data_IF_147344105526
#
_entry.id   IF_147344105526
#
_cell.length_a   1.000
_cell.length_b   1.000
_cell.length_c   1.000
_cell.angle_alpha   90.00
_cell.angle_beta   90.00
_cell.angle_gamma   90.00
#
_symmetry.space_group_name_H-M   'P 1'
#
loop_
_entity.id
_entity.type
_entity.pdbx_description
1 polymer ?
#
# COMPACT_ATOMS: atom_id res chain seq x y z
N UNK A 1 19.57 20.62 20.32
CA UNK A 1 18.31 21.12 19.27
C UNK A 1 19.00 20.67 17.59
N UNK A 2 17.63 20.19 17.28
CA UNK A 2 17.59 19.86 15.77
C UNK A 2 17.89 21.25 14.90
N UNK A 3 18.78 20.96 13.86
CA UNK A 3 19.03 22.00 12.64
C UNK A 3 17.95 21.49 11.29
N UNK A 4 17.36 22.52 11.11
CA UNK A 4 16.29 21.99 9.74
C UNK A 4 17.74 22.54 8.38
N UNK A 5 18.25 21.01 8.11
CA UNK A 5 19.04 20.81 6.58
C UNK A 5 18.84 21.77 5.02
N UNK A 6 17.81 21.23 5.16
CA UNK A 6 17.21 21.32 3.67
C UNK A 6 15.24 21.71 3.73
N UNK A 7 14.85 22.68 3.06
CA UNK A 7 13.75 23.55 3.24
C UNK A 7 12.93 22.92 2.18
N UNK A 8 11.91 22.92 1.95
CA UNK A 8 10.96 22.51 0.46
C UNK A 8 11.66 21.24 -0.74
N UNK A 9 12.18 20.42 -0.07
CA UNK A 9 12.54 19.32 -0.74
C UNK A 9 11.68 18.67 -1.39
N UNK A 10 10.65 18.48 -1.30
CA UNK A 10 9.15 18.01 -1.89
C UNK A 10 7.79 18.70 -2.22
N UNK A 11 7.62 18.82 -3.09
CA UNK A 11 6.33 19.21 -3.80
C UNK A 11 5.30 18.20 -3.04
N UNK A 12 4.51 18.56 -2.38
CA UNK A 12 3.73 17.79 -1.64
C UNK A 12 1.80 18.00 -2.75
N UNK A 13 1.53 16.65 -3.11
CA UNK A 13 0.08 16.94 -4.03
C UNK A 13 -1.11 16.52 -2.81
N UNK A 14 -2.06 17.14 -3.23
CA UNK A 14 -3.24 16.89 -2.55
C UNK A 14 -3.54 15.65 -2.52
N UNK A 15 -4.35 14.86 -1.72
CA UNK A 15 -5.03 13.51 -1.82
C UNK A 15 -3.38 12.43 -1.53
N UNK A 16 -1.93 12.94 -1.34
CA UNK A 16 -1.30 11.42 -1.17
C UNK A 16 -0.61 11.92 0.29
N UNK A 17 -0.19 11.03 1.19
CA UNK A 17 0.96 10.89 1.79
C UNK A 17 2.01 11.01 2.22
N UNK A 18 3.35 11.62 2.50
CA UNK A 18 3.98 11.80 2.11
C UNK A 18 4.93 11.18 3.49
N UNK A 19 5.92 9.94 3.63
CA UNK A 19 6.56 9.66 5.11
C UNK A 19 7.66 9.33 4.42
N UNK A 20 8.89 9.03 5.32
CA UNK A 20 10.10 8.52 5.45
C UNK A 20 9.86 6.84 6.04
N UNK A 21 11.07 6.11 5.25
CA UNK A 21 11.47 4.76 5.44
C UNK A 21 12.17 4.66 6.37
N UNK A 22 12.62 3.40 7.02
CA UNK A 22 13.68 2.61 7.43
C UNK A 22 14.87 3.14 6.72
N UNK A 23 14.98 2.86 5.58
CA UNK A 23 15.97 3.51 4.87
C UNK A 23 16.19 4.93 4.58
N UNK A 24 15.32 6.10 5.32
CA UNK A 24 15.69 7.15 5.00
C UNK A 24 14.70 8.03 3.56
N UNK A 25 14.20 7.03 2.62
CA UNK A 25 13.71 7.99 1.40
C UNK A 25 12.12 8.24 1.83
N UNK A 26 11.68 9.50 1.37
CA UNK A 26 10.46 9.82 1.43
C UNK A 26 9.68 9.23 0.35
N UNK A 27 8.89 8.36 0.86
CA UNK A 27 7.84 7.41 0.10
C UNK A 27 6.38 8.52 -0.47
N UNK A 28 5.69 8.69 -1.60
CA UNK A 28 4.42 8.84 -1.82
C UNK A 28 3.59 8.30 -2.00
N UNK A 29 2.04 8.27 -1.16
CA UNK A 29 1.18 6.91 -1.34
C UNK A 29 -0.69 7.89 -0.95
N UNK A 30 -1.19 7.32 -2.40
CA UNK A 30 -2.34 7.72 -2.25
C UNK A 30 -3.31 7.70 -1.15
N UNK A 31 -3.91 8.65 -0.68
CA UNK A 31 -4.66 8.47 0.48
C UNK A 31 -6.08 7.74 0.25
N UNK A 32 -6.60 6.41 0.71
CA UNK A 32 -8.22 6.00 1.04
C UNK A 32 -8.82 7.09 1.31
N UNK A 33 -9.20 8.54 1.23
CA UNK A 33 -10.26 9.19 1.50
C UNK A 33 -11.71 8.66 1.18
N UNK A 34 -12.13 8.64 2.38
CA UNK A 34 -13.98 8.35 2.46
C UNK A 34 -14.70 8.27 1.27
N UNK A 35 -14.57 7.67 -0.11
CA UNK A 35 -14.99 8.54 -1.69
C UNK A 35 -15.51 7.04 -1.64
N UNK A 36 -16.51 6.48 -1.87
CA UNK A 36 -17.57 4.96 -2.26
C UNK A 36 -16.98 4.04 -2.03
N UNK A 37 -17.82 3.40 -1.30
CA UNK A 37 -17.29 1.94 -0.97
C UNK A 37 -16.71 0.88 -1.88
N UNK A 38 -15.22 0.91 -2.15
CA UNK A 38 -14.82 0.00 -3.01
C UNK A 38 -15.60 -1.59 -2.83
N UNK A 39 -16.82 -2.25 -3.91
CA UNK A 39 -16.73 -3.71 -3.66
C UNK A 39 -15.79 -4.75 -3.42
N UNK A 40 -15.58 -5.13 -2.56
CA UNK A 40 -14.46 -6.23 -2.39
C UNK A 40 -14.55 -7.08 -3.84
N UNK A 41 -13.26 -6.35 -4.80
CA UNK A 41 -13.16 -7.73 -5.74
C UNK A 41 -12.82 -9.01 -4.44
N UNK A 42 -13.48 -9.91 -4.71
CA UNK A 42 -14.01 -11.35 -4.48
C UNK A 42 -12.51 -11.99 -4.85
N UNK A 43 -11.94 -12.24 -3.93
CA UNK A 43 -10.60 -12.45 -4.07
C UNK A 43 -10.71 -14.20 -4.77
N UNK A 44 -9.72 -14.16 -6.07
CA UNK A 44 -10.33 -15.68 -6.97
C UNK A 44 -9.95 -16.50 -6.28
N UNK A 45 -11.29 -17.19 -5.74
CA UNK A 45 -11.33 -18.55 -5.34
C UNK A 45 -9.83 -19.41 -5.88
N UNK A 46 -8.81 -19.72 -5.30
CA UNK A 46 -7.51 -20.65 -5.63
C UNK A 46 -7.98 -21.76 -5.82
N UNK A 47 -8.30 -22.24 -7.29
CA UNK A 47 -8.58 -23.58 -7.50
C UNK A 47 -7.58 -24.46 -7.90
N UNK A 48 -6.79 -24.70 -7.11
CA UNK A 48 -5.37 -25.01 -7.37
C UNK A 48 -5.35 -26.34 -6.07
N UNK A 49 -5.66 -26.49 -5.13
CA UNK A 49 -5.76 -27.30 -4.03
C UNK A 49 -6.66 -28.56 -3.60
N UNK A 50 -7.69 -28.42 -4.75
CA UNK A 50 -8.40 -29.73 -4.53
C UNK A 50 -8.14 -31.15 -5.40
N UNK A 51 -7.14 -30.85 -6.76
CA UNK A 51 -6.26 -32.29 -7.18
C UNK A 51 -5.69 -33.21 -6.53
N UNK A 52 -4.74 -32.44 -5.36
CA UNK A 52 -3.65 -32.84 -5.06
C UNK A 52 -4.62 -34.68 -3.25
N UNK A 53 -5.90 -34.21 -3.39
CA UNK A 53 -6.52 -34.46 -2.02
C UNK A 53 -7.02 -35.74 -2.60
N UNK A 54 -7.44 -36.06 -3.93
CA UNK A 54 -7.96 -37.18 -4.47
C UNK A 54 -7.19 -38.31 -4.95
N UNK A 55 -5.85 -38.33 -4.54
CA UNK A 55 -4.81 -39.07 -5.07
C UNK A 55 -3.83 -40.23 -4.17
N UNK A 56 -4.43 -39.78 -2.78
CA UNK A 56 -4.04 -40.73 -1.84
C UNK A 56 -5.52 -40.96 -0.53
N UNK A 57 -5.40 -42.49 -0.91
CA UNK A 57 -5.74 -43.20 0.32
C UNK A 57 -7.54 -43.24 -0.36
#
# INVERSE_FOLDING_TARGET
MGKVIARNVVDRKKGFLYYVDGSGNVCEAKMARGGRKKKAKKAAKKTTKRKMTRKRR
#
